data_IF_887398964004
#
_entry.id   IF_887398964004
#
_cell.length_a   1.000
_cell.length_b   1.000
_cell.length_c   1.000
_cell.angle_alpha   90.00
_cell.angle_beta   90.00
_cell.angle_gamma   90.00
#
_symmetry.space_group_name_H-M   'P 1'
#
loop_
_entity.id
_entity.type
_entity.pdbx_description
1 polymer ?
#
# COMPACT_ATOMS: atom_id res chain seq x y z
N UNK A 1 17.58 8.85 -14.67
CA UNK A 1 16.50 7.74 -14.50
C UNK A 1 15.11 8.78 -13.93
N UNK A 2 14.41 8.20 -14.33
CA UNK A 2 12.80 8.56 -13.74
C UNK A 2 12.65 7.54 -12.58
N UNK A 3 11.98 8.60 -11.02
CA UNK A 3 11.64 7.74 -9.71
C UNK A 3 10.48 6.67 -10.22
N UNK A 4 10.50 5.15 -9.58
CA UNK A 4 9.61 4.55 -9.58
C UNK A 4 8.65 4.18 -8.20
N UNK A 5 7.23 4.31 -8.34
CA UNK A 5 6.92 4.45 -7.49
C UNK A 5 5.76 3.08 -7.28
N UNK A 6 5.50 2.39 -6.66
CA UNK A 6 4.51 1.09 -6.30
C UNK A 6 3.37 1.50 -5.38
N UNK A 7 2.33 1.42 -5.96
CA UNK A 7 0.99 1.19 -5.37
C UNK A 7 0.38 -0.31 -4.99
N UNK A 8 0.50 -0.90 -4.28
CA UNK A 8 -0.31 -2.18 -4.02
C UNK A 8 -1.86 -2.15 -3.71
N UNK A 9 -2.30 -2.37 -4.25
CA UNK A 9 -4.03 -2.57 -4.33
C UNK A 9 -5.18 -3.83 -4.80
N UNK A 10 -6.24 -3.80 -4.38
CA UNK A 10 -7.09 -4.82 -4.96
C UNK A 10 -8.91 -4.08 -4.66
N UNK A 11 -9.56 -5.00 -5.24
CA UNK A 11 -10.92 -4.88 -5.10
C UNK A 11 -11.41 -4.33 -3.73
N UNK A 12 -12.67 -2.94 -3.79
CA UNK A 12 -12.79 -2.53 -3.01
C UNK A 12 -12.00 -1.64 -1.80
N UNK A 13 -10.81 -0.96 -2.26
CA UNK A 13 -9.54 -0.15 -2.01
C UNK A 13 -10.42 1.08 -1.89
N UNK A 14 -10.15 1.42 -0.72
CA UNK A 14 -10.66 3.12 -0.51
C UNK A 14 -10.01 4.02 -1.74
N UNK A 15 -11.36 4.63 -2.22
CA UNK A 15 -10.99 5.34 -3.49
C UNK A 15 -10.23 6.19 -3.15
N UNK A 16 -10.45 7.59 -2.54
CA UNK A 16 -9.49 8.61 -2.29
C UNK A 16 -8.50 8.04 -1.77
N UNK A 17 -7.78 7.43 -0.99
CA UNK A 17 -6.29 6.50 -0.50
C UNK A 17 -5.86 6.17 -1.70
N UNK A 18 -6.35 5.52 -2.61
CA UNK A 18 -6.02 5.86 -3.83
C UNK A 18 -5.60 6.52 -5.00
N UNK A 19 -6.83 7.58 -5.23
CA UNK A 19 -6.69 8.41 -6.30
C UNK A 19 -5.68 9.69 -5.82
N UNK A 20 -5.45 10.44 -4.72
CA UNK A 20 -4.94 11.26 -4.39
C UNK A 20 -3.49 10.61 -4.34
N UNK A 21 -2.68 9.81 -3.90
CA UNK A 21 -1.31 9.18 -3.67
C UNK A 21 -0.94 9.17 -5.44
N UNK A 22 -1.88 8.37 -6.50
CA UNK A 22 -1.40 7.88 -7.83
C UNK A 22 -1.57 9.16 -8.54
N UNK A 23 -2.27 10.53 -8.27
CA UNK A 23 -2.48 11.94 -9.48
C UNK A 23 -0.62 12.22 -8.54
N UNK A 24 -0.70 12.69 -7.25
CA UNK A 24 0.25 13.02 -6.69
C UNK A 24 1.72 12.72 -6.78
N UNK A 25 2.16 11.54 -7.34
CA UNK A 25 3.02 11.18 -7.27
C UNK A 25 3.63 11.02 -8.99
N UNK A 26 1.97 11.23 -9.96
CA UNK A 26 2.74 12.01 -10.84
C UNK A 26 2.69 12.63 -11.24
N UNK A 27 2.50 14.21 -10.41
CA UNK A 27 2.82 15.43 -10.67
C UNK A 27 4.13 15.44 -10.43
N UNK A 28 4.87 14.76 -9.07
CA UNK A 28 6.04 14.63 -9.21
C UNK A 28 7.00 13.70 -9.27
N UNK A 29 6.81 13.91 -10.83
CA UNK A 29 7.23 12.64 -12.08
C UNK A 29 7.95 11.68 -11.64
N UNK A 30 7.42 10.86 -11.24
CA UNK A 30 7.15 9.37 -10.63
C UNK A 30 6.68 8.66 -11.69
N UNK A 31 6.99 7.43 -11.71
CA UNK A 31 6.83 6.14 -13.31
C UNK A 31 5.64 5.29 -12.02
N UNK A 32 4.47 5.12 -12.09
CA UNK A 32 3.31 4.92 -11.04
C UNK A 32 2.94 3.82 -11.30
N UNK A 33 3.14 2.56 -11.11
CA UNK A 33 3.14 1.32 -11.23
C UNK A 33 1.75 0.55 -10.22
N UNK A 34 0.53 0.04 -10.62
CA UNK A 34 -0.38 -0.18 -9.57
C UNK A 34 -0.17 -1.40 -9.41
N UNK A 35 -0.05 -2.51 -8.22
CA UNK A 35 -0.11 -4.00 -8.34
C UNK A 35 -1.34 -4.26 -8.05
N UNK A 36 -2.10 -5.09 -8.76
CA UNK A 36 -3.67 -5.89 -8.44
C UNK A 36 -2.98 -7.41 -8.22
N UNK A 37 -3.97 -8.28 -7.52
CA UNK A 37 -3.64 -9.82 -7.53
C UNK A 37 -3.51 -10.03 -9.36
N UNK A 38 -4.57 -10.17 -10.03
CA UNK A 38 -5.75 -10.68 -10.81
C UNK A 38 -4.95 -9.42 -12.08
N UNK A 39 -4.16 -8.36 -12.02
CA UNK A 39 -3.34 -7.43 -13.10
C UNK A 39 -4.50 -6.96 -13.96
N UNK A 40 -5.83 -6.38 -13.65
CA UNK A 40 -6.59 -6.07 -14.11
C UNK A 40 -7.01 -4.54 -13.08
N UNK A 41 -7.88 -4.19 -14.21
CA UNK A 41 -8.27 -2.84 -13.44
C UNK A 41 -9.36 -3.43 -12.52
N UNK A 42 -9.64 -3.12 -11.04
CA UNK A 42 -10.84 -3.00 -9.92
C UNK A 42 -11.51 -1.94 -9.71
N UNK A 43 -12.58 -2.34 -9.07
CA UNK A 43 -13.45 -1.40 -8.51
C UNK A 43 -13.08 -1.12 -7.13
N UNK A 44 -12.33 0.22 -6.83
CA UNK A 44 -12.93 0.48 -5.14
C UNK A 44 -14.17 0.65 -4.63
N UNK A 45 -14.20 1.12 -3.30
CA UNK A 45 -15.48 0.82 -2.81
C UNK A 45 -16.61 1.59 -3.28
N UNK A 46 -16.17 3.18 -3.85
CA UNK A 46 -17.12 3.87 -3.66
C UNK A 46 -17.39 3.59 -5.57
N UNK A 47 -16.98 3.19 -6.38
CA UNK A 47 -17.27 2.17 -8.13
C UNK A 47 -15.86 3.04 -9.03
N UNK A 48 -15.04 3.77 -8.13
CA UNK A 48 -13.70 4.40 -8.96
C UNK A 48 -12.96 3.06 -9.59
N UNK A 49 -12.82 3.49 -10.66
CA UNK A 49 -11.84 2.46 -11.48
C UNK A 49 -10.60 2.78 -11.01
N UNK A 50 -10.06 1.64 -10.93
CA UNK A 50 -8.70 1.60 -10.21
C UNK A 50 -8.06 0.30 -11.26
N UNK A 51 -6.10 0.97 -11.45
CA UNK A 51 -6.10 2.53 -11.88
C UNK A 51 -7.17 3.01 -12.85
N UNK A 52 -7.43 4.17 -12.70
CA UNK A 52 -8.68 4.83 -13.37
C UNK A 52 -8.53 5.27 -15.00
N UNK A 53 -7.28 5.00 -15.71
CA UNK A 53 -6.66 5.21 -16.90
C UNK A 53 -6.90 3.89 -17.60
N UNK A 54 -6.78 3.11 -18.75
CA UNK A 54 -6.00 2.27 -19.76
C UNK A 54 -4.91 2.34 -20.08
N UNK A 55 -4.07 3.23 -19.78
CA UNK A 55 -2.57 3.30 -20.37
C UNK A 55 -1.66 3.08 -18.88
N UNK A 56 -2.83 3.17 -17.60
CA UNK A 56 -1.81 3.25 -16.66
C UNK A 56 -1.15 1.73 -16.52
N UNK A 57 -0.23 2.22 -15.84
CA UNK A 57 1.00 0.53 -15.07
C UNK A 57 0.27 -0.06 -14.81
N UNK A 58 -0.12 -1.39 -14.87
CA UNK A 58 -1.30 -2.82 -14.11
C UNK A 58 -0.12 -3.51 -13.85
N UNK A 59 0.40 -4.13 -13.05
CA UNK A 59 1.11 -5.20 -12.37
C UNK A 59 0.15 -6.53 -12.11
N UNK A 60 0.75 -7.61 -12.08
CA UNK A 60 0.41 -8.93 -10.59
C UNK A 60 0.93 -8.66 -9.70
N UNK A 61 0.94 -9.10 -8.23
CA UNK A 61 1.37 -8.86 -7.26
C UNK A 61 2.20 -10.09 -7.16
N UNK A 62 2.21 -11.11 -7.56
CA UNK A 62 3.10 -11.93 -8.23
C UNK A 62 4.49 -11.37 -8.54
N UNK A 63 4.34 -10.55 -9.68
CA UNK A 63 5.27 -9.63 -10.06
C UNK A 63 6.17 -8.99 -9.33
N UNK A 64 5.81 -8.46 -8.33
CA UNK A 64 6.51 -7.23 -7.36
C UNK A 64 7.98 -7.58 -7.43
N UNK A 65 8.76 -6.74 -7.31
CA UNK A 65 9.85 -6.98 -6.73
C UNK A 65 10.50 -5.18 -5.95
N UNK A 66 11.02 -5.50 -4.56
CA UNK A 66 11.25 -4.11 -4.25
C UNK A 66 12.43 -3.85 -5.11
N UNK A 67 13.14 -4.38 -6.00
CA UNK A 67 14.24 -3.84 -6.26
C UNK A 67 14.05 -2.90 -7.57
N UNK A 68 13.11 -3.02 -8.10
CA UNK A 68 12.36 -2.12 -9.05
C UNK A 68 11.71 -0.51 -8.91
N UNK A 69 11.63 -0.33 -7.39
CA UNK A 69 11.07 0.96 -7.17
C UNK A 69 11.37 1.69 -5.88
N UNK A 70 11.44 3.20 -5.89
CA UNK A 70 11.72 3.79 -5.49
C UNK A 70 10.93 4.15 -4.00
N UNK A 71 9.76 3.71 -3.90
CA UNK A 71 8.34 4.01 -3.23
C UNK A 71 7.22 3.03 -3.12
N UNK A 72 6.63 2.90 -2.12
CA UNK A 72 5.27 1.84 -1.71
C UNK A 72 4.67 2.74 -1.43
N UNK A 73 3.59 2.83 -1.75
CA UNK A 73 1.92 2.83 -1.21
C UNK A 73 0.96 2.52 -0.81
N UNK A 74 0.71 1.85 0.63
CA UNK A 74 -0.40 1.20 0.57
C UNK A 74 -1.84 1.59 0.87
N UNK A 75 -2.44 2.11 0.04
CA UNK A 75 -3.88 2.62 0.54
C UNK A 75 -4.54 1.38 1.13
N UNK A 76 -5.85 1.92 1.96
CA UNK A 76 -6.32 1.16 2.52
C UNK A 76 -7.81 0.85 2.43
N UNK A 77 -8.68 0.76 3.07
CA UNK A 77 -9.88 -0.17 2.57
C UNK A 77 -9.78 -1.68 3.03
N UNK A 78 -10.98 -1.51 4.62
CA UNK A 78 -10.55 -2.86 5.15
C UNK A 78 -10.76 -4.15 4.51
N UNK A 79 -11.79 -4.24 3.36
CA UNK A 79 -12.14 -5.24 2.51
C UNK A 79 -11.01 -5.63 1.22
N UNK A 80 -10.01 -4.45 0.66
CA UNK A 80 -9.54 -4.93 -0.01
C UNK A 80 -7.83 -5.41 1.29
N UNK A 81 -7.64 -5.08 2.01
CA UNK A 81 -6.83 -5.40 3.45
C UNK A 81 -7.07 -6.68 3.64
N UNK A 82 -7.87 -7.30 3.52
CA UNK A 82 -8.08 -8.46 4.20
C UNK A 82 -7.91 -9.35 3.13
N UNK A 83 -7.79 -9.44 2.08
CA UNK A 83 -6.92 -9.98 0.74
C UNK A 83 -5.45 -9.87 0.32
N UNK A 84 -5.27 -8.82 0.55
CA UNK A 84 -3.75 -8.77 0.38
C UNK A 84 -3.39 -9.03 1.78
N UNK A 85 -3.16 -8.78 2.59
CA UNK A 85 -2.20 -9.49 4.17
C UNK A 85 -2.14 -11.15 3.98
N UNK A 86 -2.94 -11.60 2.97
CA UNK A 86 -2.62 -13.09 2.91
C UNK A 86 -2.34 -13.33 1.68
N UNK A 87 -1.69 -12.21 0.87
CA UNK A 87 -0.52 -12.41 -0.06
C UNK A 87 0.83 -12.49 0.46
N UNK A 88 1.23 -13.73 0.43
CA UNK A 88 2.77 -14.04 1.15
C UNK A 88 3.84 -12.85 0.08
N UNK A 89 3.46 -12.97 -1.21
CA UNK A 89 4.56 -12.22 -1.93
C UNK A 89 4.35 -10.53 -1.58
N UNK A 90 3.18 -9.84 -1.17
CA UNK A 90 2.89 -8.58 -0.69
C UNK A 90 3.82 -8.75 0.24
N UNK A 91 3.51 -9.22 1.56
CA UNK A 91 4.00 -9.00 2.63
C UNK A 91 5.51 -9.15 2.89
N UNK A 92 5.97 -10.12 1.71
CA UNK A 92 7.78 -10.44 1.58
C UNK A 92 8.19 -9.04 1.44
N UNK A 93 7.36 -8.42 -0.11
CA UNK A 93 8.09 -6.90 -0.90
C UNK A 93 7.85 -6.43 0.42
N UNK A 94 6.96 -5.90 1.25
CA UNK A 94 7.10 -4.62 2.52
C UNK A 94 8.06 -4.88 3.30
N UNK A 95 8.33 -5.89 3.40
CA UNK A 95 9.34 -6.33 4.73
C UNK A 95 10.91 -6.17 3.88
N UNK A 96 11.07 -6.21 2.70
CA UNK A 96 12.15 -5.58 1.59
C UNK A 96 12.39 -4.52 1.56
N UNK A 97 11.35 -3.61 1.59
CA UNK A 97 11.29 -2.15 1.41
C UNK A 97 11.96 -1.65 2.85
N UNK A 98 11.29 -2.02 4.12
CA UNK A 98 11.51 -1.46 5.12
C UNK A 98 13.04 -2.04 5.55
N UNK A 99 13.84 -3.36 5.37
CA UNK A 99 15.25 -3.74 5.01
C UNK A 99 16.06 -2.83 4.24
N UNK A 100 15.15 -2.40 3.46
CA UNK A 100 16.32 -1.52 2.34
C UNK A 100 16.45 -0.12 2.83
N UNK A 101 15.55 -0.19 4.20
CA UNK A 101 15.32 1.50 4.22
C UNK A 101 14.70 2.35 3.34
N UNK A 102 13.39 1.72 2.53
CA UNK A 102 12.77 2.76 1.47
C UNK A 102 11.73 3.13 1.88
N UNK A 103 11.22 4.34 1.61
CA UNK A 103 9.83 4.69 1.99
C UNK A 103 8.82 3.89 1.96
N UNK A 104 7.87 3.90 2.90
CA UNK A 104 6.60 3.13 2.66
C UNK A 104 5.59 4.01 3.47
N UNK A 105 4.50 4.36 2.34
CA UNK A 105 3.47 5.13 2.82
C UNK A 105 2.37 3.89 2.90
N UNK A 106 1.84 3.80 4.28
CA UNK A 106 0.44 3.42 4.78
C UNK A 106 -0.50 4.25 5.07
N UNK A 107 -1.75 4.14 4.80
CA UNK A 107 -2.58 4.61 5.07
C UNK A 107 -4.41 3.84 5.34
N UNK A 108 -4.75 4.85 6.14
CA UNK A 108 -5.83 3.69 7.19
C UNK A 108 -5.49 2.33 7.45
N UNK A 109 -6.52 1.56 6.78
CA UNK A 109 -6.33 0.10 7.52
C UNK A 109 -5.50 -0.41 6.96
N UNK A 110 -4.30 -0.19 6.08
CA UNK A 110 -3.39 -0.19 5.07
C UNK A 110 -2.22 -0.74 6.24
N UNK A 111 -2.33 -0.40 7.41
CA UNK A 111 -1.27 -0.71 8.72
C UNK A 111 -1.47 -2.25 9.21
N UNK A 112 -2.89 -3.06 8.80
CA UNK A 112 -2.48 -4.19 8.74
C UNK A 112 -1.63 -5.04 8.14
N UNK A 113 -1.27 -4.41 7.19
CA UNK A 113 0.04 -5.22 6.02
C UNK A 113 0.99 -4.79 6.63
N UNK A 114 1.47 -3.35 7.23
CA UNK A 114 2.76 -3.21 8.10
C UNK A 114 2.72 -4.00 9.57
N UNK A 115 1.65 -4.58 10.00
CA UNK A 115 1.59 -5.53 11.02
C UNK A 115 1.98 -6.94 10.55
N UNK A 116 1.05 -7.19 9.39
CA UNK A 116 1.30 -8.82 8.97
C UNK A 116 2.97 -9.26 8.74
N UNK A 117 3.66 -7.79 8.22
CA UNK A 117 5.16 -7.79 7.67
C UNK A 117 6.13 -7.62 9.13
N UNK A 118 5.43 -7.52 10.46
CA UNK A 118 6.35 -7.00 11.57
C UNK A 118 7.20 -6.14 11.40
N UNK A 119 6.80 -5.07 11.06
CA UNK A 119 7.75 -4.12 10.81
C UNK A 119 7.03 -3.22 11.41
N UNK A 120 6.49 -2.99 12.54
CA UNK A 120 5.47 -1.71 13.30
C UNK A 120 6.59 -1.63 14.90
N UNK A 121 7.44 -2.60 14.63
CA UNK A 121 8.11 -2.85 16.60
C UNK A 121 8.57 -1.78 16.68
N UNK A 122 8.64 -1.16 18.00
CA UNK A 122 9.28 -0.31 18.40
C UNK A 122 8.91 0.62 17.71
N UNK A 123 8.56 1.39 16.84
CA UNK A 123 8.03 2.65 15.72
C UNK A 123 7.00 3.17 16.20
N UNK A 124 6.69 4.48 15.82
CA UNK A 124 5.52 5.57 16.00
C UNK A 124 4.64 4.89 14.81
N UNK A 125 3.37 4.65 14.95
CA UNK A 125 2.38 4.10 13.82
C UNK A 125 1.14 4.95 14.07
N UNK A 126 0.92 5.53 12.52
CA UNK A 126 -0.54 6.22 12.73
C UNK A 126 -1.56 5.31 11.59
N UNK A 127 -2.96 5.89 11.89
CA UNK A 127 -3.62 4.52 11.13
C UNK A 127 -5.26 4.96 11.22
N UNK A 128 -5.75 3.97 10.50
CA UNK A 128 -7.38 4.46 11.63
C UNK A 128 -7.57 4.02 12.90
N UNK A 129 -8.15 4.74 13.37
CA UNK A 129 -7.73 4.89 14.93
C UNK A 129 -8.62 3.64 15.26
N UNK A 130 -9.16 2.51 14.66
CA UNK A 130 -9.77 1.11 15.52
C UNK A 130 -8.90 0.30 15.43
N UNK A 131 -7.12 0.42 15.14
CA UNK A 131 -6.45 -0.21 14.74
C UNK A 131 -5.63 -0.08 15.90
N UNK A 132 -5.94 0.96 16.74
CA UNK A 132 -4.76 1.09 17.71
C UNK A 132 -4.35 -0.14 18.70
N UNK A 133 -5.29 -0.95 19.37
CA UNK A 133 -4.75 -2.17 20.31
C UNK A 133 -3.90 -2.87 19.12
N UNK A 134 -4.51 -3.17 17.80
CA UNK A 134 -3.99 -4.18 16.99
C UNK A 134 -2.49 -3.76 16.80
N UNK A 135 -1.87 -2.41 16.90
CA UNK A 135 -0.76 -1.89 16.32
C UNK A 135 0.27 -2.19 17.79
N UNK A 136 -0.75 -1.39 18.90
CA UNK A 136 0.28 -1.52 20.08
C UNK A 136 0.30 -3.69 20.75
N UNK A 137 -0.87 -4.41 20.20
CA UNK A 137 -0.43 -5.57 20.56
C UNK A 137 0.85 -5.90 19.73
N UNK A 138 1.33 -5.44 18.45
CA UNK A 138 1.93 -6.19 17.70
C UNK A 138 3.54 -5.13 18.13
N UNK A 139 3.60 -4.73 19.31
CA UNK A 139 4.64 -3.92 19.28
C UNK A 139 5.03 -2.65 19.11
N UNK A 140 4.38 -1.89 18.77
CA UNK A 140 4.07 -0.91 17.91
C UNK A 140 3.48 0.34 18.92
N UNK A 141 3.84 1.61 18.56
CA UNK A 141 3.39 2.86 19.57
C UNK A 141 2.32 3.43 18.50
N UNK A 142 0.91 3.37 18.74
CA UNK A 142 0.34 3.94 18.39
C UNK A 142 0.62 5.64 18.36
N UNK A 143 -0.21 6.52 16.87
CA UNK A 143 -0.26 7.72 17.47
C UNK A 143 -1.47 8.08 16.86
N UNK A 144 -2.05 9.89 16.84
CA UNK A 144 -3.50 9.97 16.06
C UNK A 144 -2.59 10.83 15.83
N UNK A 145 -0.94 11.00 15.85
CA UNK A 145 -0.27 12.18 14.38
C UNK A 145 -0.16 12.21 13.34
N UNK A 146 -0.07 12.65 12.18
CA UNK A 146 0.25 12.26 10.59
C UNK A 146 1.97 11.99 10.91
#
# INVERSE_FOLDING_TARGET
>A
MKKKALIITGRLAQDHEFIYPFYRLKEENYEVFTAVKEKKIVLGYFGTKIPPQKDDKIISTDDISEKDFDLLILPGGVKAMEHIRLDKKVIECIKEFDKKNKTIGAICSATMLLISADIVKNRKVSGYYAWKDDINNAGGIFTDQP
#
